data_IF_251054975887
#
_entry.id   IF_251054975887
#
_cell.length_a   1.000
_cell.length_b   1.000
_cell.length_c   1.000
_cell.angle_alpha   90.00
_cell.angle_beta   90.00
_cell.angle_gamma   90.00
#
_symmetry.space_group_name_H-M   'P 1'
#
loop_
_entity.id
_entity.type
_entity.pdbx_description
1 polymer ?
#
# COMPACT_ATOMS: atom_id res chain seq x y z
N UNK A 1 2.45 12.25 3.99
CA UNK A 1 1.49 11.29 4.43
C UNK A 1 1.20 10.43 5.30
N UNK A 2 0.76 10.72 6.86
CA UNK A 2 1.08 9.20 7.52
C UNK A 2 0.18 8.65 7.47
N UNK A 3 0.14 7.53 7.40
CA UNK A 3 -1.17 6.11 7.20
C UNK A 3 -0.26 5.42 8.12
N UNK A 4 -1.42 5.10 9.15
CA UNK A 4 -1.49 4.16 10.21
C UNK A 4 -2.19 3.19 9.98
N UNK A 5 -1.64 1.98 10.75
CA UNK A 5 -1.46 0.42 10.12
C UNK A 5 -3.29 -0.59 9.68
N UNK A 6 -4.50 0.90 10.86
CA UNK A 6 -5.56 0.26 10.18
C UNK A 6 -5.66 1.09 8.66
N UNK A 7 -5.61 2.15 8.22
CA UNK A 7 -5.89 2.55 7.18
C UNK A 7 -4.69 1.70 5.86
N UNK A 8 -3.89 1.56 6.13
CA UNK A 8 -3.04 0.49 5.44
C UNK A 8 -3.69 -0.92 5.32
N UNK A 9 -4.30 -1.30 6.36
CA UNK A 9 -5.08 -2.69 6.09
C UNK A 9 -6.00 -2.40 4.93
N UNK A 10 -6.83 -0.99 5.41
CA UNK A 10 -8.20 -0.77 4.56
C UNK A 10 -7.63 -1.03 2.94
N UNK A 11 -6.63 -0.19 2.55
CA UNK A 11 -5.99 0.21 1.44
C UNK A 11 -6.13 -1.42 0.75
N UNK A 12 -4.61 -2.15 1.47
CA UNK A 12 -4.58 -3.50 1.22
C UNK A 12 -5.78 -4.29 0.61
N UNK A 13 -6.40 -4.17 1.80
CA UNK A 13 -7.86 -5.22 1.05
C UNK A 13 -8.46 -4.73 -0.21
N UNK A 14 -8.50 -3.06 -0.64
CA UNK A 14 -9.41 -2.53 -1.38
C UNK A 14 -8.84 -2.51 -2.79
N UNK A 15 -7.46 -2.43 -2.83
CA UNK A 15 -6.64 -2.83 -3.62
C UNK A 15 -6.27 -4.46 -4.62
N UNK A 16 -6.69 -4.86 -3.67
CA UNK A 16 -6.93 -6.45 -3.94
C UNK A 16 -8.10 -6.80 -4.78
N UNK A 17 -9.48 -6.27 -3.85
CA UNK A 17 -10.96 -6.23 -4.70
C UNK A 17 -11.52 -5.18 -3.90
N UNK A 18 -11.94 -4.51 -5.08
CA UNK A 18 -12.74 -3.23 -4.92
C UNK A 18 -14.03 -2.97 -5.47
N UNK A 19 -14.98 -2.56 -5.05
CA UNK A 19 -15.55 -1.83 -4.46
C UNK A 19 -16.11 -2.92 -3.21
N UNK A 20 -15.64 -2.41 -1.42
CA UNK A 20 -16.16 -3.48 -0.83
C UNK A 20 -17.36 -2.28 0.31
N UNK A 21 -18.01 -3.10 0.82
CA UNK A 21 -18.93 -2.96 2.24
C UNK A 21 -17.98 -2.99 3.69
N UNK A 22 -18.48 -1.91 4.80
CA UNK A 22 -17.44 -2.04 5.71
C UNK A 22 -17.77 -3.34 6.33
N UNK A 23 -19.39 -4.03 6.10
CA UNK A 23 -19.13 -5.36 6.91
C UNK A 23 -17.94 -6.05 6.53
N UNK A 24 -17.97 -6.03 4.86
CA UNK A 24 -16.51 -6.98 4.23
C UNK A 24 -15.27 -6.92 4.76
N UNK A 25 -15.03 -5.51 4.77
CA UNK A 25 -13.82 -4.92 4.99
C UNK A 25 -13.87 -5.39 6.54
N UNK A 26 -14.52 -5.34 7.16
CA UNK A 26 -14.63 -5.93 8.73
C UNK A 26 -14.04 -7.17 8.77
N UNK A 27 -14.57 -7.96 8.35
CA UNK A 27 -15.03 -9.97 7.74
C UNK A 27 -12.99 -9.69 7.44
N UNK A 28 -12.58 -9.63 6.63
CA UNK A 28 -11.35 -9.63 6.39
C UNK A 28 -10.04 -9.16 6.79
N UNK A 29 -10.30 -8.06 7.78
CA UNK A 29 -9.34 -7.38 8.80
C UNK A 29 -8.60 -8.52 9.25
N UNK A 30 -7.21 -7.79 9.40
CA UNK A 30 -6.13 -8.45 9.65
C UNK A 30 -6.08 -9.11 11.08
N UNK A 31 -6.78 -8.48 11.67
CA UNK A 31 -7.07 -8.00 13.10
C UNK A 31 -8.04 -8.04 13.74
N UNK A 32 -8.69 -7.98 14.87
CA UNK A 32 -9.92 -7.60 15.42
C UNK A 32 -9.73 -5.94 15.32
N UNK A 33 -10.86 -5.88 14.96
CA UNK A 33 -11.19 -4.21 14.49
C UNK A 33 -13.04 -3.84 15.33
N UNK A 34 -13.50 -3.35 16.02
CA UNK A 34 -14.95 -3.04 15.95
C UNK A 34 -16.04 -2.07 14.91
N UNK A 35 -16.84 -1.95 14.79
CA UNK A 35 -17.29 -1.59 13.60
C UNK A 35 -17.85 0.01 13.73
N UNK A 36 -17.66 0.42 14.62
CA UNK A 36 -17.44 1.81 15.09
C UNK A 36 -16.11 2.44 14.88
N UNK A 37 -14.66 1.41 15.56
CA UNK A 37 -13.42 2.10 15.39
C UNK A 37 -13.47 2.31 13.37
N UNK A 38 -13.90 0.74 12.74
CA UNK A 38 -13.82 1.22 11.36
C UNK A 38 -14.55 1.89 10.33
N UNK A 39 -15.81 2.39 10.93
CA UNK A 39 -16.20 3.61 10.13
C UNK A 39 -15.57 4.84 10.55
N UNK A 40 -15.39 5.17 11.98
CA UNK A 40 -14.43 5.83 11.93
C UNK A 40 -13.09 6.57 10.94
N UNK A 41 -12.61 5.13 11.05
CA UNK A 41 -11.35 4.96 10.01
C UNK A 41 -12.07 5.03 8.51
N UNK A 42 -12.89 4.53 7.85
CA UNK A 42 -13.50 4.86 6.84
C UNK A 42 -13.70 6.21 6.43
N UNK A 43 -14.63 7.01 7.16
CA UNK A 43 -14.71 7.90 7.02
C UNK A 43 -13.39 9.53 6.99
N UNK A 44 -12.68 9.00 7.71
CA UNK A 44 -11.47 9.80 7.82
C UNK A 44 -10.34 9.64 6.55
N UNK A 45 -10.87 8.47 6.37
CA UNK A 45 -9.58 8.37 4.41
C UNK A 45 -10.59 8.87 3.53
N UNK A 46 -11.91 8.97 3.79
CA UNK A 46 -12.62 9.76 2.73
C UNK A 46 -12.36 10.82 2.73
N UNK A 47 -12.47 11.86 3.87
CA UNK A 47 -11.94 12.96 3.99
C UNK A 47 -10.75 13.47 3.89
N UNK A 48 -9.53 12.90 3.61
CA UNK A 48 -8.42 12.73 3.33
C UNK A 48 -8.14 12.21 1.87
N UNK A 49 -9.08 12.30 1.38
CA UNK A 49 -8.89 12.16 -0.01
C UNK A 49 -8.11 10.64 -0.21
N UNK A 50 -8.36 9.55 0.57
CA UNK A 50 -7.80 8.41 0.06
C UNK A 50 -8.57 7.31 -0.40
N UNK A 51 -9.41 7.19 0.12
CA UNK A 51 -10.65 6.81 -0.43
C UNK A 51 -12.36 7.13 -0.97
N UNK A 52 -12.69 6.85 -2.07
CA UNK A 52 -14.19 7.53 -2.36
C UNK A 52 -15.20 6.50 -2.12
N UNK A 53 -16.32 6.57 -1.70
CA UNK A 53 -17.00 6.12 -1.39
C UNK A 53 -18.58 6.04 -2.17
N UNK A 54 -19.26 5.51 -2.73
CA UNK A 54 -20.61 5.56 -3.23
C UNK A 54 -21.93 5.00 -2.51
N UNK A 55 -22.93 5.07 -2.85
CA UNK A 55 -23.98 4.67 -2.08
C UNK A 55 -24.77 3.71 -3.03
N UNK A 56 -25.26 2.82 -2.58
CA UNK A 56 -26.30 1.82 -3.69
C UNK A 56 -26.71 1.19 -2.66
N UNK A 57 -28.19 1.25 -2.81
CA UNK A 57 -29.43 1.06 -1.49
C UNK A 57 -28.89 1.35 -0.59
N UNK A 58 -28.93 0.63 0.72
CA UNK A 58 -28.43 1.34 2.18
C UNK A 58 -27.07 0.91 2.43
N UNK A 59 -26.28 0.74 1.39
CA UNK A 59 -24.75 0.67 2.16
C UNK A 59 -23.86 1.46 1.07
N UNK A 60 -22.96 1.97 1.72
CA UNK A 60 -21.95 2.60 1.00
C UNK A 60 -20.69 1.66 0.36
N UNK A 61 -20.49 1.62 -0.71
CA UNK A 61 -19.04 0.96 -1.10
C UNK A 61 -17.87 1.90 -1.29
N UNK A 62 -17.01 1.64 -0.94
CA UNK A 62 -15.59 2.08 -0.72
C UNK A 62 -14.74 1.64 -1.82
N UNK A 63 -13.90 2.37 -2.23
CA UNK A 63 -12.83 2.17 -3.23
C UNK A 63 -11.54 2.77 -3.25
N UNK A 64 -10.44 2.52 -3.43
CA UNK A 64 -9.06 3.35 -2.87
C UNK A 64 -9.23 4.70 -4.14
N UNK A 65 -8.94 6.07 -3.71
CA UNK A 65 -8.54 7.06 -4.34
C UNK A 65 -7.02 7.01 -4.59
N UNK A 66 -6.30 6.26 -3.82
CA UNK A 66 -4.51 6.19 -4.00
C UNK A 66 -4.16 5.16 -4.94
N UNK A 67 -3.17 5.70 -5.55
CA UNK A 67 -3.01 4.20 -6.59
C UNK A 67 -1.71 3.61 -5.64
N UNK A 68 -1.70 1.67 -5.44
CA UNK A 68 -1.14 1.60 -4.88
C UNK A 68 0.53 1.53 -4.97
N UNK A 69 0.59 1.82 -6.47
CA UNK A 69 2.62 2.39 -6.80
C UNK A 69 2.85 3.81 -6.58
N UNK A 70 1.74 4.54 -6.76
CA UNK A 70 2.51 5.74 -5.94
C UNK A 70 2.51 5.85 -4.63
N UNK A 71 1.56 5.19 -4.08
CA UNK A 71 1.52 5.09 -2.28
C UNK A 71 3.71 4.20 -2.25
N UNK A 72 3.25 3.74 -2.42
CA UNK A 72 4.66 2.13 -2.31
C UNK A 72 5.68 3.48 -2.50
N UNK A 73 5.80 4.40 -3.66
CA UNK A 73 6.66 5.16 -4.51
C UNK A 73 7.29 6.73 -2.58
N UNK A 74 6.25 7.18 -2.57
CA UNK A 74 6.19 7.68 -1.33
C UNK A 74 6.74 7.18 0.00
N UNK A 75 6.37 5.77 0.54
CA UNK A 75 6.42 5.37 1.38
C UNK A 75 8.21 4.68 1.70
N UNK A 76 8.58 4.40 0.16
CA UNK A 76 10.04 4.32 -0.06
C UNK A 76 10.80 5.13 0.31
N UNK A 77 10.43 5.85 -0.22
CA UNK A 77 11.14 7.58 -0.31
C UNK A 77 11.25 8.05 1.28
N UNK A 78 10.38 7.91 1.93
CA UNK A 78 10.44 8.21 3.23
C UNK A 78 11.37 7.42 4.04
N UNK A 79 11.22 6.19 3.57
CA UNK A 79 12.55 5.03 4.76
C UNK A 79 13.49 5.02 3.99
N UNK A 80 13.86 5.69 2.65
CA UNK A 80 14.88 5.79 2.30
C UNK A 80 16.09 7.28 2.46
N UNK A 81 14.77 8.13 3.47
CA UNK A 81 15.14 9.85 3.38
C UNK A 81 15.87 9.17 5.23
N UNK A 82 15.33 8.50 5.84
CA UNK A 82 15.27 7.99 7.25
C UNK A 82 16.98 7.28 7.46
N UNK A 83 16.97 6.27 6.34
CA UNK A 83 17.85 5.45 6.32
C UNK A 83 19.14 5.00 5.67
N UNK A 84 18.98 5.53 4.21
CA UNK A 84 19.73 5.77 3.58
C UNK A 84 20.10 7.13 2.50
N UNK A 85 20.18 8.23 3.01
CA UNK A 85 20.37 9.74 2.62
C UNK A 85 19.29 9.99 1.40
N UNK A 86 18.09 9.45 1.39
CA UNK A 86 17.25 9.27 0.45
C UNK A 86 17.22 9.12 -0.71
N UNK A 87 18.32 8.02 -0.53
CA UNK A 87 18.94 6.93 -1.55
C UNK A 87 17.94 6.09 -1.75
N UNK A 88 16.76 5.76 -2.49
CA UNK A 88 16.14 4.55 -2.94
C UNK A 88 16.96 3.12 -3.17
N UNK A 89 17.99 3.53 -3.93
CA UNK A 89 18.85 2.77 -4.42
C UNK A 89 20.20 2.43 -3.47
N UNK A 90 20.41 3.01 -2.54
CA UNK A 90 21.21 2.56 -1.22
C UNK A 90 20.28 1.80 -0.60
N UNK A 91 18.85 2.17 -0.27
CA UNK A 91 17.81 1.10 0.50
C UNK A 91 17.74 -0.33 0.00
N UNK A 92 17.60 -0.21 -1.26
CA UNK A 92 17.50 -1.44 -1.78
C UNK A 92 18.56 -2.41 -1.65
N UNK A 93 20.07 -1.83 -1.85
CA UNK A 93 20.88 -2.74 -1.19
C UNK A 93 21.06 -3.15 0.12
N UNK A 94 20.74 -1.97 0.94
CA UNK A 94 20.73 -2.54 2.40
C UNK A 94 19.69 -3.49 2.48
N UNK A 95 18.48 -3.33 2.58
CA UNK A 95 17.64 -4.27 2.09
C UNK A 95 18.23 -6.04 1.70
N UNK A 96 18.76 -6.11 0.47
CA UNK A 96 19.38 -7.03 0.16
C UNK A 96 20.42 -7.59 0.64
N UNK A 97 20.70 -6.91 1.58
CA UNK A 97 22.26 -7.34 2.23
C UNK A 97 21.86 -8.12 3.63
N UNK A 98 19.85 -7.50 4.17
CA UNK A 98 19.93 -7.72 5.37
C UNK A 98 19.12 -9.43 5.21
N UNK A 99 18.31 -9.17 4.02
CA UNK A 99 17.20 -10.11 3.52
C UNK A 99 17.98 -11.34 2.91
N UNK A 100 18.17 -12.29 3.48
CA UNK A 100 18.77 -13.55 1.93
C UNK A 100 18.12 -13.70 0.93
N UNK A 101 18.25 -13.03 0.09
CA UNK A 101 17.23 -13.54 -1.33
C UNK A 101 17.89 -14.65 -1.62
N UNK A 102 16.85 -15.70 -2.53
CA UNK A 102 16.86 -16.75 -3.19
C UNK A 102 17.95 -16.13 -4.81
N UNK A 103 17.92 -17.53 -5.13
CA UNK A 103 19.04 -17.27 -6.73
C UNK A 103 17.12 -16.80 -7.84
N UNK A 104 16.32 -17.23 -7.33
CA UNK A 104 15.20 -17.04 -8.38
C UNK A 104 15.01 -15.66 -8.02
N UNK A 105 14.88 -15.18 -6.69
CA UNK A 105 14.76 -13.61 -6.70
C UNK A 105 15.85 -12.96 -6.92
N UNK A 106 17.02 -13.16 -7.05
CA UNK A 106 18.26 -12.44 -7.69
C UNK A 106 17.98 -12.38 -9.04
N UNK A 107 17.86 -13.54 -9.41
CA UNK A 107 17.64 -13.66 -11.02
C UNK A 107 16.56 -12.90 -11.59
N UNK A 108 15.33 -12.81 -10.97
CA UNK A 108 14.30 -11.87 -11.35
C UNK A 108 14.56 -10.29 -11.26
N UNK A 109 15.07 -9.99 -10.09
CA UNK A 109 15.42 -8.53 -9.83
C UNK A 109 16.70 -8.09 -10.63
N UNK A 110 17.65 -8.92 -11.46
CA UNK A 110 18.61 -8.67 -12.30
C UNK A 110 17.91 -8.37 -13.97
N UNK A 111 16.74 -9.00 -13.99
CA UNK A 111 15.94 -9.01 -14.91
C UNK A 111 15.17 -7.68 -15.22
N UNK A 112 14.45 -7.22 -13.84
CA UNK A 112 13.50 -5.78 -13.50
C UNK A 112 14.90 -4.23 -14.41
N UNK A 113 16.47 -5.06 -13.27
CA UNK A 113 16.94 -3.90 -13.51
C UNK A 113 17.37 -4.03 -14.73
N UNK A 114 17.76 -5.18 -16.06
CA UNK A 114 17.74 -4.80 -17.70
C UNK A 114 16.73 -4.42 -17.76
N UNK A 115 15.79 -4.84 -17.81
CA UNK A 115 14.68 -3.96 -18.93
C UNK A 115 14.57 -2.39 -18.18
N UNK A 116 14.76 -1.67 -17.20
CA UNK A 116 14.62 -0.54 -16.89
C UNK A 116 15.94 0.20 -17.69
N UNK A 117 16.87 -0.30 -18.03
CA UNK A 117 18.40 -0.49 -18.74
C UNK A 117 17.98 0.25 -19.76
N UNK A 118 17.57 -0.96 -20.52
CA UNK A 118 16.68 -1.21 -21.84
C UNK A 118 15.62 0.31 -22.36
N UNK A 119 14.92 0.24 -21.52
CA UNK A 119 14.01 1.65 -21.92
C UNK A 119 14.84 2.67 -21.89
N UNK A 120 15.95 2.87 -21.43
CA UNK A 120 16.10 4.11 -21.10
C UNK A 120 17.18 4.70 -22.51
N UNK A 121 16.98 3.42 -23.38
CA UNK A 121 17.35 3.93 -24.51
C UNK A 121 16.02 4.59 -25.94
#
# INVERSE_FOLDING_TARGET
MKLNESELEVLRQLWQESPKKPADIQSAFGWEIDNGTLRSVLVGMVDNGLLKRKKSGKAFWYSPRVRRETLLKRMVGRIADVFSDGSTGKLLMELASIEKLSDLELSELRAIAKSEDGNDE
#
